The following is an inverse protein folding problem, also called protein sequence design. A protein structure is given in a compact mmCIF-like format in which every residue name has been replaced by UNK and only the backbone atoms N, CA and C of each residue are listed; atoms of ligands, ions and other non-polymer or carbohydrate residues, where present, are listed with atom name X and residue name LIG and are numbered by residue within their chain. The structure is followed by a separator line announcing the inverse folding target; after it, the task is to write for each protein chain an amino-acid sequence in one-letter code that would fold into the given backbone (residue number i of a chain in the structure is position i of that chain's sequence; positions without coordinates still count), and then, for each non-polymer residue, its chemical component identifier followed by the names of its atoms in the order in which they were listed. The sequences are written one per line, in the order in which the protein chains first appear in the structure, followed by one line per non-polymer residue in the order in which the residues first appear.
data_IF_340782453023
#
_entry.id   IF_340782453023
#
_cell.length_a   1.000
_cell.length_b   1.000
_cell.length_c   1.000
_cell.angle_alpha   90.00
_cell.angle_beta   90.00
_cell.angle_gamma   90.00
#
_symmetry.space_group_name_H-M   'P 1'
#
loop_
_entity.id
_entity.type
_entity.pdbx_description
1 polymer ?
#
# COMPACT_ATOMS: atom_id res chain seq x y z
N UNK A 1 20.61 -19.25 0.31
CA UNK A 1 19.46 -19.00 -0.53
C UNK A 1 19.02 -17.37 -0.20
N UNK A 2 18.88 -16.21 -0.35
CA UNK A 2 18.19 -15.26 0.15
C UNK A 2 17.22 -15.10 -0.41
N UNK A 3 15.62 -15.05 0.17
CA UNK A 3 14.70 -14.91 -0.08
C UNK A 3 14.25 -13.02 -0.06
N UNK A 4 13.60 -11.99 -1.07
CA UNK A 4 13.10 -10.63 -1.04
C UNK A 4 11.67 -10.94 -1.07
N UNK A 5 10.46 -11.05 -0.50
CA UNK A 5 9.21 -10.55 -0.46
C UNK A 5 9.03 -9.09 -0.88
N UNK A 6 7.81 -8.95 -1.55
CA UNK A 6 7.78 -7.67 -1.06
C UNK A 6 6.55 -7.11 0.03
N UNK A 7 5.53 -6.72 -0.56
CA UNK A 7 4.55 -6.42 0.82
C UNK A 7 3.69 -7.95 0.94
N UNK A 8 4.11 -8.69 1.96
CA UNK A 8 3.43 -9.77 2.29
C UNK A 8 2.22 -10.00 3.02
N UNK A 9 1.37 -9.74 2.69
CA UNK A 9 -0.34 -9.74 3.20
C UNK A 9 -0.80 -11.10 3.74
N UNK A 10 -2.15 -10.94 4.51
CA UNK A 10 -3.23 -11.95 4.72
C UNK A 10 -3.33 -12.38 6.25
N UNK A 11 -4.07 -12.93 6.56
CA UNK A 11 -4.54 -13.10 7.93
C UNK A 11 -5.41 -11.33 8.23
N UNK A 12 -4.46 -11.68 9.98
CA UNK A 12 -4.58 -10.16 10.46
C UNK A 12 -3.73 -8.93 9.33
N UNK A 13 -2.93 -9.40 8.75
CA UNK A 13 -1.58 -8.42 8.24
C UNK A 13 -2.06 -7.31 7.10
N UNK A 14 -0.87 -6.71 7.24
CA UNK A 14 -1.16 -4.91 6.90
C UNK A 14 -1.39 -4.44 5.44
N UNK A 15 -2.38 -3.96 5.52
CA UNK A 15 -2.52 -3.14 4.52
C UNK A 15 -1.44 -1.74 4.33
N UNK A 16 -0.84 -0.90 3.48
CA UNK A 16 0.25 0.05 3.18
C UNK A 16 -0.36 1.02 2.78
N UNK A 17 -0.88 2.12 4.18
CA UNK A 17 -1.11 3.48 3.50
C UNK A 17 -0.29 4.46 3.35
N UNK A 18 0.40 5.39 3.13
CA UNK A 18 1.03 6.26 2.45
C UNK A 18 1.42 6.88 3.52
N UNK A 19 0.83 7.40 4.61
CA UNK A 19 0.87 7.83 6.13
C UNK A 19 -0.43 7.76 7.06
N UNK A 20 -0.08 7.04 8.03
CA UNK A 20 -0.96 6.43 9.67
C UNK A 20 -0.99 5.14 9.07
N UNK A 21 -2.33 4.73 9.88
CA UNK A 21 -2.33 3.56 9.95
C UNK A 21 -3.45 2.60 9.35
N UNK A 22 -3.21 1.46 8.56
CA UNK A 22 -4.01 1.03 7.47
C UNK A 22 -5.40 0.62 7.76
N UNK A 23 -5.78 0.28 8.90
CA UNK A 23 -7.30 0.41 9.82
C UNK A 23 -7.73 1.30 9.46
N UNK A 24 -7.24 2.47 10.23
CA UNK A 24 -7.66 3.90 10.39
C UNK A 24 -7.94 4.08 8.84
N UNK A 25 -7.38 4.03 8.14
CA UNK A 25 -7.39 4.50 6.31
C UNK A 25 -8.69 3.85 6.22
N UNK A 26 -8.57 2.83 6.59
CA UNK A 26 -9.68 1.58 5.81
C UNK A 26 -11.01 1.91 6.53
N UNK A 27 -11.17 2.83 7.96
CA UNK A 27 -12.30 3.10 8.59
C UNK A 27 -12.75 4.74 7.86
N UNK A 28 -11.91 5.76 7.40
CA UNK A 28 -12.18 6.66 6.65
C UNK A 28 -12.78 5.88 5.49
N UNK A 29 -12.25 5.42 4.46
CA UNK A 29 -12.74 5.06 3.53
C UNK A 29 -14.29 4.57 3.51
N UNK A 30 -14.73 3.50 4.79
CA UNK A 30 -16.12 3.35 5.03
C UNK A 30 -16.88 4.33 5.53
N UNK A 31 -16.08 5.22 5.84
CA UNK A 31 -17.20 6.56 6.40
C UNK A 31 -17.16 7.82 5.12
N UNK A 32 -16.59 7.61 4.05
CA UNK A 32 -16.92 7.97 2.62
C UNK A 32 -15.87 9.63 3.02
N UNK A 33 -14.68 9.43 4.01
CA UNK A 33 -14.38 10.38 4.01
C UNK A 33 -12.76 10.63 3.22
N UNK A 34 -11.76 11.38 2.62
CA UNK A 34 -10.55 11.58 1.99
C UNK A 34 -9.51 10.73 2.85
N UNK A 35 -8.74 10.42 1.79
CA UNK A 35 -7.62 9.53 1.97
C UNK A 35 -6.58 10.17 1.54
N UNK A 36 -5.15 10.52 2.14
CA UNK A 36 -4.03 10.93 1.89
C UNK A 36 -3.04 10.11 1.07
N UNK A 37 -2.60 10.33 -0.57
CA UNK A 37 -2.07 9.41 -1.28
C UNK A 37 -0.57 10.14 -1.66
N UNK A 38 0.37 9.75 -1.78
CA UNK A 38 1.71 10.56 -1.59
C UNK A 38 1.92 10.90 -3.24
N UNK A 39 2.37 11.54 -3.56
CA UNK A 39 3.15 12.19 -5.50
C UNK A 39 1.19 11.92 -5.52
N UNK A 40 1.30 11.36 -6.92
CA UNK A 40 -0.18 11.71 -7.69
C UNK A 40 -0.33 10.53 -7.74
N UNK A 41 0.14 9.57 -6.94
CA UNK A 41 -0.34 8.22 -7.04
C UNK A 41 -0.83 7.36 -7.60
N UNK A 42 0.17 7.40 -8.85
CA UNK A 42 0.48 6.89 -9.75
C UNK A 42 1.87 5.53 -10.17
N UNK A 43 2.61 5.70 -8.88
CA UNK A 43 3.88 4.69 -8.52
C UNK A 43 3.19 3.48 -8.24
N UNK A 44 4.16 2.88 -8.75
CA UNK A 44 3.16 1.10 -8.87
C UNK A 44 3.83 0.28 -7.81
N UNK A 45 2.99 -0.23 -7.18
CA UNK A 45 3.07 -1.18 -5.75
C UNK A 45 2.75 -2.84 -6.32
N UNK A 46 2.77 -3.69 -5.64
CA UNK A 46 2.91 -4.76 -5.49
C UNK A 46 2.35 -5.80 -4.11
N UNK A 47 1.67 -6.56 -3.66
CA UNK A 47 1.40 -7.32 -2.91
C UNK A 47 1.32 -8.89 -3.09
N UNK A 48 2.19 -9.73 -2.32
CA UNK A 48 1.75 -11.26 -2.51
C UNK A 48 1.22 -11.66 -1.09
N UNK A 49 0.07 -12.33 -1.15
CA UNK A 49 -0.28 -13.21 -0.22
C UNK A 49 0.67 -14.10 0.65
N UNK A 50 0.74 -14.47 2.15
CA UNK A 50 1.65 -15.09 3.05
C UNK A 50 1.95 -16.50 2.52
N UNK A 51 0.91 -17.23 1.72
CA UNK A 51 0.65 -18.44 1.58
C UNK A 51 1.61 -18.81 0.37
N UNK A 52 1.68 -17.90 -1.07
CA UNK A 52 2.11 -18.23 -1.65
C UNK A 52 3.63 -17.81 -1.53
N UNK A 53 3.72 -16.92 -0.50
CA UNK A 53 5.46 -16.62 -0.03
C UNK A 53 5.66 -17.53 0.67
N UNK A 54 4.98 -18.03 1.74
CA UNK A 54 5.55 -19.50 2.55
C UNK A 54 5.65 -20.48 1.40
N UNK A 55 5.32 -21.18 0.82
CA UNK A 55 5.37 -22.20 -0.32
C UNK A 55 6.68 -21.88 -0.74
N UNK A 56 7.53 -20.77 -1.39
CA UNK A 56 8.69 -20.67 -2.04
C UNK A 56 9.95 -20.50 -0.74
N UNK A 57 9.53 -20.02 0.83
CA UNK A 57 10.43 -20.24 1.83
C UNK A 57 10.52 -21.83 1.64
N UNK A 58 9.50 -22.93 2.11
CA UNK A 58 9.70 -23.96 2.30
C UNK A 58 10.15 -24.66 1.02
N UNK A 59 10.07 -24.53 -0.30
CA UNK A 59 10.77 -25.54 -1.15
C UNK A 59 11.98 -24.93 -1.54
N UNK A 60 13.17 -23.56 -0.50
CA UNK A 60 14.34 -23.69 -0.24
C UNK A 60 14.98 -24.39 0.29
N UNK A 61 14.28 -25.09 1.44
CA UNK A 61 14.48 -25.57 2.17
C UNK A 61 15.18 -26.98 1.90
N UNK A 62 16.64 -27.42 1.86
CA UNK A 62 17.44 -28.28 1.01
C UNK A 62 17.50 -28.45 0.00
N UNK A 63 17.03 -27.33 -0.51
CA UNK A 63 17.12 -27.63 -2.11
C UNK A 63 18.49 -27.03 -2.90
N UNK A 64 19.35 -27.85 -3.07
CA UNK A 64 20.45 -27.38 -3.82
C UNK A 64 20.87 -26.77 -4.95
N UNK A 65 19.81 -26.40 -5.90
CA UNK A 65 19.93 -25.64 -6.98
C UNK A 65 19.61 -23.89 -6.04
N UNK A 66 19.17 -23.54 -5.13
CA UNK A 66 18.97 -22.63 -4.32
C UNK A 66 20.06 -22.17 -3.51
N UNK A 67 21.03 -22.79 -3.25
CA UNK A 67 22.31 -22.74 -2.35
C UNK A 67 22.90 -21.65 -3.31
N UNK A 68 23.32 -20.31 -2.59
CA UNK A 68 24.08 -19.10 -2.36
C UNK A 68 23.12 -17.86 -4.01
N UNK A 69 21.96 -18.65 -4.05
CA UNK A 69 21.09 -17.70 -4.93
C UNK A 69 20.48 -16.50 -4.21
N UNK A 70 19.74 -15.61 -4.85
CA UNK A 70 19.03 -14.59 -4.51
C UNK A 70 17.33 -14.87 -5.15
N UNK A 71 15.96 -14.62 -4.88
CA UNK A 71 14.66 -14.97 -5.11
C UNK A 71 14.25 -13.99 -5.02
N UNK A 72 13.20 -13.22 -5.91
CA UNK A 72 12.17 -11.98 -5.45
C UNK A 72 10.98 -13.30 -5.46
N UNK A 73 10.58 -13.15 -4.37
CA UNK A 73 9.13 -13.27 -4.29
C UNK A 73 8.19 -12.59 -3.98
N UNK A 74 7.41 -11.69 -4.92
CA UNK A 74 6.35 -10.99 -4.84
C UNK A 74 5.36 -11.34 -5.61
N UNK A 75 4.52 -10.20 -5.66
CA UNK A 75 2.94 -10.56 -6.03
C UNK A 75 3.78 -10.32 -7.88
N UNK A 76 2.14 -10.75 -8.58
CA UNK A 76 2.39 -10.31 -10.02
C UNK A 76 1.19 -9.56 -10.91
N UNK A 77 0.52 -9.06 -9.45
CA UNK A 77 -0.20 -7.58 -10.31
C UNK A 77 0.11 -6.52 -9.42
N UNK A 78 0.80 -5.35 -10.85
CA UNK A 78 0.74 -4.58 -10.49
C UNK A 78 -0.29 -3.52 -10.57
N UNK A 79 0.20 -2.51 -9.17
CA UNK A 79 -0.76 -1.42 -9.05
C UNK A 79 -0.37 -0.35 -9.33
N UNK A 80 -1.17 0.86 -9.52
CA UNK A 80 -0.90 2.13 -8.85
C UNK A 80 -1.25 2.14 -7.65
N UNK A 81 -0.61 3.00 -6.90
CA UNK A 81 -0.93 3.20 -5.52
C UNK A 81 -2.93 3.55 -5.86
N UNK A 82 -2.84 4.07 -6.41
CA UNK A 82 -4.69 4.84 -6.43
C UNK A 82 -5.49 3.60 -7.03
N UNK A 83 -4.89 2.88 -7.73
CA UNK A 83 -5.35 1.47 -7.75
C UNK A 83 -5.62 0.52 -6.51
N UNK A 84 -4.55 0.30 -6.26
CA UNK A 84 -4.57 -0.45 -4.76
C UNK A 84 -5.43 0.33 -4.02
N UNK A 85 -5.90 1.36 -3.73
CA UNK A 85 -6.84 1.61 -2.62
C UNK A 85 -8.10 1.67 -3.23
N UNK A 86 -8.23 1.97 -4.42
CA UNK A 86 -9.60 1.72 -4.87
C UNK A 86 -9.81 0.64 -4.58
N UNK A 87 -9.26 -0.63 -5.44
CA UNK A 87 -9.13 -2.50 -5.02
C UNK A 87 -9.86 -2.26 -3.20
N UNK A 88 -9.09 -1.33 -2.02
CA UNK A 88 -9.30 -2.01 -1.07
C UNK A 88 -10.91 -1.12 -0.74
N UNK A 89 -10.83 -0.18 -1.10
CA UNK A 89 -12.31 0.49 -0.98
C UNK A 89 -13.78 -0.47 -1.68
N UNK A 90 -13.35 -1.05 -2.88
CA UNK A 90 -13.78 -2.16 -3.56
C UNK A 90 -14.61 -3.31 -2.84
N UNK A 91 -13.48 -3.26 -1.89
CA UNK A 91 -13.46 -5.06 -0.97
C UNK A 91 -14.51 -4.77 0.32
N UNK A 92 -14.29 -3.29 0.70
CA UNK A 92 -15.13 -3.09 2.23
C UNK A 92 -16.47 -2.83 1.75
N UNK A 93 -16.94 -2.42 0.46
CA UNK A 93 -18.23 -1.98 0.41
C UNK A 93 -18.75 -0.49 0.51
N UNK A 94 -17.06 0.16 0.62
CA UNK A 94 -16.98 1.99 0.62
C UNK A 94 -17.14 2.59 -0.66
N UNK A 95 -17.39 3.78 -0.44
CA UNK A 95 -17.89 4.41 -2.06
C UNK A 95 -16.66 4.76 -2.28
N UNK A 96 -16.45 5.11 -3.76
CA UNK A 96 -15.27 5.40 -4.19
C UNK A 96 -14.19 6.35 -3.80
N UNK A 97 -13.22 5.72 -3.35
CA UNK A 97 -12.22 6.71 -2.70
C UNK A 97 -12.05 8.96 -2.69
N UNK A 98 -12.24 9.17 -2.24
CA UNK A 98 -11.65 10.85 -2.46
C UNK A 98 -10.21 11.03 -2.00
N UNK A 99 -9.51 10.65 -3.31
CA UNK A 99 -7.85 10.61 -2.92
C UNK A 99 -7.68 12.22 -2.75
N UNK A 100 -6.79 12.75 -1.43
CA UNK A 100 -5.96 14.00 -2.05
C UNK A 100 -4.29 13.57 -2.04
N UNK A 101 -3.87 13.95 -3.49
CA UNK A 101 -2.77 13.72 -3.59
C UNK A 101 -1.79 14.90 -2.99
N UNK A 102 -0.83 14.34 -2.24
CA UNK A 102 0.39 15.25 -1.75
C UNK A 102 1.66 15.01 -2.02
N UNK A 103 2.16 16.02 -2.93
CA UNK A 103 3.33 15.72 -3.28
C UNK A 103 4.58 15.26 -2.50
N UNK A 104 5.33 13.82 -2.64
CA UNK A 104 6.00 13.38 -1.41
C UNK A 104 7.34 13.89 -1.00
N UNK A 105 7.81 14.98 -1.47
CA UNK A 105 8.65 15.99 -1.35
C UNK A 105 8.20 16.90 -0.14
N UNK A 106 6.80 17.30 -0.52
CA UNK A 106 5.99 18.08 0.41
C UNK A 106 6.00 16.94 1.87
N UNK A 107 5.49 16.23 1.49
CA UNK A 107 4.86 15.08 2.29
C UNK A 107 5.79 14.48 3.68
N UNK A 108 6.97 14.36 3.06
CA UNK A 108 8.51 13.89 4.25
C UNK A 108 9.23 15.62 4.33
N UNK A 109 8.50 16.40 4.52
CA UNK A 109 9.37 17.64 4.93
C UNK A 109 8.03 17.99 6.00
N UNK A 110 6.94 17.74 6.11
CA UNK A 110 5.95 17.80 6.45
C UNK A 110 5.85 16.85 8.04
N UNK A 111 6.18 15.80 7.51
CA UNK A 111 6.11 14.34 8.52
C UNK A 111 7.44 13.73 8.22
N UNK A 112 8.42 13.80 8.49
CA UNK A 112 9.40 13.23 8.27
C UNK A 112 9.32 11.58 9.04
N UNK A 113 9.07 11.73 10.38
CA UNK A 113 8.84 10.13 10.79
C UNK A 113 7.56 9.21 9.88
N UNK A 114 6.36 10.35 9.55
CA UNK A 114 5.57 9.42 9.36
C UNK A 114 5.34 9.23 7.40
N UNK A 115 6.14 9.55 6.87
CA UNK A 115 6.46 9.43 5.30
C UNK A 115 7.75 9.76 4.73
N UNK A 116 8.36 8.84 5.80
CA UNK A 116 9.77 8.22 5.66
C UNK A 116 9.44 7.41 4.44
N UNK A 117 8.92 5.96 4.86
CA UNK A 117 8.88 5.46 3.53
C UNK A 117 8.48 5.40 1.94
N UNK A 118 7.40 6.67 2.31
CA UNK A 118 7.07 7.85 0.90
C UNK A 118 8.14 7.96 0.34
N UNK A 119 9.08 8.35 0.78
CA UNK A 119 10.36 9.04 0.24
C UNK A 119 11.26 7.76 -0.29
N UNK A 120 11.95 6.99 0.83
CA UNK A 120 12.73 5.59 0.83
C UNK A 120 12.08 4.54 -0.23
N UNK A 121 10.46 4.64 -0.26
CA UNK A 121 10.20 3.41 -0.98
C UNK A 121 8.98 4.12 -1.94
N UNK A 122 7.57 4.30 -1.34
CA UNK A 122 6.22 4.12 -2.39
C UNK A 122 6.52 4.76 -3.36
N UNK A 123 7.28 6.35 -3.65
CA UNK A 123 7.03 6.85 -4.52
C UNK A 123 7.90 6.66 -5.66
N UNK A 124 8.87 5.06 -5.75
CA UNK A 124 9.34 4.28 -7.02
C UNK A 124 8.65 3.33 -7.05
N UNK A 125 8.99 2.61 -8.34
CA UNK A 125 8.52 1.52 -8.96
C UNK A 125 8.67 0.04 -8.14
N UNK A 126 7.66 -0.11 -7.98
CA UNK A 126 8.13 -1.96 -6.79
C UNK A 126 7.69 -2.47 -8.34
N UNK A 127 8.47 -3.01 -9.06
CA UNK A 127 7.98 -3.96 -10.44
C UNK A 127 9.44 -5.08 -9.85
N UNK A 128 9.13 -5.91 -10.01
CA UNK A 128 10.18 -6.96 -9.76
C UNK A 128 9.77 -8.57 -10.66
N UNK A 129 10.99 -9.12 -10.51
CA UNK A 129 11.12 -10.43 -12.11
C UNK A 129 11.07 -11.27 -10.97
N UNK A 130 10.08 -12.15 -10.97
CA UNK A 130 9.89 -13.41 -10.07
C UNK A 130 10.68 -15.13 -10.84
N UNK A 131 11.12 -14.99 -12.21
CA UNK A 131 11.32 -16.25 -13.26
C UNK A 131 12.05 -16.88 -12.37
N UNK A 132 13.68 -16.98 -11.44
CA UNK A 132 13.89 -17.31 -11.12
C UNK A 132 13.04 -18.13 -9.80
N UNK A 133 12.20 -17.31 -8.99
CA UNK A 133 12.01 -18.17 -8.12
C UNK A 133 10.69 -19.37 -8.45
N UNK A 134 10.05 -19.02 -9.55
CA UNK A 134 9.12 -19.91 -10.36
C UNK A 134 10.06 -21.07 -10.87
N UNK A 135 10.85 -20.92 -11.19
CA UNK A 135 12.08 -22.04 -11.56
C UNK A 135 12.22 -22.99 -10.94
N UNK A 136 13.23 -22.11 -9.62
CA UNK A 136 14.00 -23.16 -8.81
C UNK A 136 13.02 -23.32 -7.26
N UNK A 137 12.03 -22.64 -6.90
CA UNK A 137 11.28 -22.56 -6.00
C UNK A 137 10.02 -23.04 -5.98
N UNK A 138 9.49 -23.34 -7.55
CA UNK A 138 8.21 -23.49 -7.33
C UNK A 138 7.22 -22.88 -6.91
N UNK A 139 7.50 -21.83 -7.13
CA UNK A 139 6.77 -19.96 -6.31
C UNK A 139 5.36 -20.08 -7.50
N UNK A 140 4.73 -20.01 -7.05
CA UNK A 140 3.57 -19.58 -7.89
C UNK A 140 2.88 -18.78 -7.34
N UNK A 141 2.02 -17.58 -8.28
CA UNK A 141 0.83 -16.53 -7.42
C UNK A 141 -0.22 -17.21 -7.75
N UNK A 142 -0.78 -17.12 -6.59
CA UNK A 142 -2.05 -18.12 -7.10
C UNK A 142 -3.59 -17.72 -6.07
N UNK A 143 -2.94 -16.09 -5.58
CA UNK A 143 -4.14 -15.61 -4.68
C UNK A 143 -4.15 -14.15 -5.65
N UNK A 144 -4.55 -13.68 -5.84
CA UNK A 144 -5.24 -12.68 -6.26
C UNK A 144 -5.12 -11.53 -5.39
N UNK A 145 -4.78 -10.00 -5.46
CA UNK A 145 -4.85 -8.82 -4.61
C UNK A 145 -6.58 -9.03 -3.98
N UNK A 146 -7.38 -8.91 -4.80
CA UNK A 146 -8.46 -8.62 -4.36
C UNK A 146 -9.08 -9.51 -3.85
N UNK A 147 -9.12 -11.08 -3.97
CA UNK A 147 -9.74 -12.31 -3.07
C UNK A 147 -8.70 -12.03 -1.67
N UNK A 148 -7.56 -11.91 -1.58
CA UNK A 148 -6.64 -11.87 -0.57
C UNK A 148 -7.16 -10.60 0.36
N UNK A 149 -7.22 -9.94 -0.11
CA UNK A 149 -7.61 -8.22 0.42
C UNK A 149 -9.13 -8.52 1.07
N UNK A 150 -9.84 -8.97 0.32
CA UNK A 150 -11.29 -9.53 1.28
C UNK A 150 -11.22 -10.46 2.00
N UNK A 151 -10.36 -11.07 2.38
CA UNK A 151 -9.96 -12.10 3.32
C UNK A 151 -9.60 -10.98 4.56
N UNK A 152 -8.35 -10.47 4.26
CA UNK A 152 -8.29 -9.90 5.24
C UNK A 152 -8.90 -8.82 6.15
N UNK A 153 -10.01 -8.31 5.24
CA UNK A 153 -10.76 -7.40 5.74
C UNK A 153 -11.69 -7.62 6.89
N UNK A 154 -12.37 -8.86 6.44
CA UNK A 154 -13.12 -10.11 6.83
C UNK A 154 -12.31 -10.75 8.18
N UNK A 155 -11.53 -10.93 7.96
CA UNK A 155 -10.56 -11.07 9.59
C UNK A 155 -10.77 -9.93 10.45
N UNK A 156 -10.46 -8.67 9.89
CA UNK A 156 -10.27 -7.50 10.51
C UNK A 156 -11.98 -6.82 11.22
N UNK A 157 -12.90 -7.33 10.42
CA UNK A 157 -13.92 -7.47 10.64
C UNK A 157 -14.70 -7.85 11.40
N UNK A 158 -14.56 -9.38 11.27
CA UNK A 158 -14.87 -10.39 12.63
C UNK A 158 -14.62 -10.07 14.22
N UNK A 159 -13.07 -9.15 14.54
CA UNK A 159 -12.57 -8.99 15.62
C UNK A 159 -12.98 -7.44 15.39
N UNK A 160 -13.50 -6.58 15.21
CA UNK A 160 -13.84 -5.27 14.93
C UNK A 160 -12.71 -3.95 14.84
N UNK A 161 -11.88 -4.54 14.16
CA UNK A 161 -10.80 -3.95 14.51
C UNK A 161 -10.43 -2.64 13.46
N UNK A 162 -11.25 -2.86 12.47
CA UNK A 162 -11.04 -1.29 11.67
C UNK A 162 -11.90 -0.48 12.59
N UNK A 163 -13.08 -0.64 13.05
CA UNK A 163 -13.82 0.34 13.57
C UNK A 163 -13.53 0.69 14.95
N UNK A 164 -13.10 0.10 15.78
CA UNK A 164 -12.10 0.09 17.05
C UNK A 164 -11.22 0.31 16.88
N UNK A 165 -10.19 0.92 16.01
CA UNK A 165 -9.24 1.35 15.44
C UNK A 165 -9.04 2.80 16.26
N UNK A 166 -7.78 3.10 16.64
CA UNK A 166 -7.52 4.21 17.08
C UNK A 166 -7.64 6.02 16.12
N UNK A 167 -8.40 6.90 16.75
CA UNK A 167 -8.20 7.90 15.92
C UNK A 167 -6.77 8.62 15.42
N UNK A 168 -6.68 9.04 13.83
CA UNK A 168 -5.43 9.97 14.77
C UNK A 168 -5.73 11.19 13.97
N UNK A 169 -5.77 11.99 15.32
CA UNK A 169 -5.73 13.68 14.34
C UNK A 169 -5.32 14.44 13.89
N UNK A 170 -4.13 13.93 13.95
CA UNK A 170 -2.77 14.80 12.83
C UNK A 170 -3.25 14.57 11.45
N UNK A 171 -4.18 13.32 10.83
CA UNK A 171 -4.38 13.27 9.64
C UNK A 171 -5.49 14.36 9.20
N UNK A 172 -6.29 14.78 9.67
CA UNK A 172 -7.04 15.77 9.31
C UNK A 172 -6.60 16.95 9.38
N UNK A 173 -5.79 17.69 10.58
CA UNK A 173 -5.29 18.78 10.33
C UNK A 173 -4.09 18.94 9.55
N UNK A 174 -3.59 17.80 8.88
CA UNK A 174 -2.82 17.76 7.47
C UNK A 174 -3.85 18.24 6.29
N UNK A 175 -4.68 17.36 6.35
CA UNK A 175 -5.80 17.73 5.16
C UNK A 175 -6.90 18.86 5.25
N UNK A 176 -6.43 19.66 6.21
CA UNK A 176 -7.54 20.96 6.20
C UNK A 176 -6.41 21.61 5.86
N UNK A 177 -5.05 21.91 6.51
CA UNK A 177 -3.84 22.48 6.48
C UNK A 177 -3.26 22.18 4.76
N UNK A 178 -3.95 21.53 4.06
CA UNK A 178 -2.76 21.19 2.78
C UNK A 178 -4.26 21.84 1.64
N UNK A 179 -5.72 21.49 1.98
CA UNK A 179 -6.71 22.56 1.48
C UNK A 179 -6.46 23.93 1.58
N UNK A 180 -6.22 24.47 2.50
CA UNK A 180 -6.19 25.88 2.91
C UNK A 180 -4.85 26.63 2.31
N UNK A 181 -3.76 26.08 2.04
CA UNK A 181 -2.64 26.28 1.29
C UNK A 181 -2.64 25.85 -0.09
N UNK A 182 -3.65 25.11 -0.53
CA UNK A 182 -4.09 24.75 -1.86
C UNK A 182 -4.58 26.23 -2.41
N UNK A 183 -5.86 26.24 -1.82
CA UNK A 183 -6.51 27.88 -2.06
C UNK A 183 -5.60 29.06 -1.88
N UNK A 184 -4.89 29.37 -1.12
CA UNK A 184 -4.05 30.24 -1.38
C UNK A 184 -3.19 30.69 -2.29
N UNK A 185 -2.73 29.26 -2.62
CA UNK A 185 -1.50 29.28 -3.67
C UNK A 185 -2.41 29.49 -4.80
N UNK A 186 -3.68 28.74 -5.31
CA UNK A 186 -4.68 29.35 -6.69
C UNK A 186 -4.58 30.90 -6.20
N UNK A 187 -5.16 31.94 -5.52
CA UNK A 187 -5.22 33.39 -5.29
C UNK A 187 -3.76 33.81 -5.74
N UNK A 188 -2.67 33.12 -5.00
CA UNK A 188 -1.55 34.18 -5.25
C UNK A 188 -0.76 33.83 -6.81
N UNK A 189 -1.14 32.98 -7.16
CA UNK A 189 -0.96 32.77 -8.31
C UNK A 189 -1.98 33.06 -9.63
N UNK A 190 -2.82 33.50 -8.73
CA UNK A 190 -3.99 33.95 -9.66
C UNK A 190 -3.20 35.21 -10.89
N UNK A 191 -3.45 34.91 -12.65
CA UNK A 191 -3.23 35.56 -13.88
C UNK A 191 -1.74 35.65 -14.17
N UNK A 192 -0.92 34.39 -13.31
CA UNK A 192 0.40 34.44 -13.87
C UNK A 192 0.88 33.57 -14.93
N UNK A 193 -0.56 32.89 -14.98
CA UNK A 193 -0.41 31.92 -16.46
C UNK A 193 -0.98 32.55 -17.48
N UNK A 194 -1.46 33.79 -17.67
CA UNK A 194 -2.29 34.66 -18.70
C UNK A 194 -1.26 35.49 -20.21
#
# INVERSE_FOLDING_TARGET
TLIRPAQTYGGAGFVVPSVGNGTYVMKRLRQGQPIIIHGDGTSVWVACHRNDVANAFVNAIGNQAAFGQGYNVTGEEWMTFDTYWRMIAKALGAPEPKFVHIPTDTLSRLLPGRAEWCKENFMHNNIFDNTAAHRDLGFRYTVKWEDGIRSVIGELDKTNAIESCSDEPYYDLLLKAWDKCSDQLKLDCAGLDN
#
